data_IF_604573737597
#
_entry.id   IF_604573737597
#
_cell.length_a   1.000
_cell.length_b   1.000
_cell.length_c   1.000
_cell.angle_alpha   90.00
_cell.angle_beta   90.00
_cell.angle_gamma   90.00
#
_symmetry.space_group_name_H-M   'P 1'
#
loop_
_entity.id
_entity.type
_entity.pdbx_description
1 polymer ?
#
# COMPACT_ATOMS: atom_id res chain seq x y z
N UNK A 1 9.02 25.78 -15.89
CA UNK A 1 9.06 24.07 -15.94
C UNK A 1 7.47 24.07 -15.34
N UNK A 2 6.69 23.47 -16.13
CA UNK A 2 4.99 23.31 -15.93
C UNK A 2 4.45 23.06 -14.18
N UNK A 3 3.45 23.59 -13.96
CA UNK A 3 3.28 22.78 -12.60
C UNK A 3 3.38 21.23 -12.39
N UNK A 4 3.94 20.84 -11.09
CA UNK A 4 3.89 19.26 -11.53
C UNK A 4 2.71 18.58 -11.45
N UNK A 5 2.30 17.32 -12.39
CA UNK A 5 1.00 16.96 -12.65
C UNK A 5 1.18 15.90 -11.17
N UNK A 6 0.52 16.35 -10.49
CA UNK A 6 -0.26 15.09 -9.47
C UNK A 6 -0.37 13.66 -10.07
N UNK A 7 0.32 12.80 -9.27
CA UNK A 7 -0.05 11.59 -9.84
C UNK A 7 -1.27 10.59 -9.40
N UNK A 8 -1.99 9.95 -9.72
CA UNK A 8 -2.87 8.81 -8.61
C UNK A 8 -2.33 8.27 -7.88
N UNK A 9 -2.59 7.97 -6.54
CA UNK A 9 -2.24 7.54 -5.34
C UNK A 9 -2.85 5.51 -5.45
N UNK A 10 -2.39 4.99 -5.87
CA UNK A 10 -2.94 3.45 -5.75
C UNK A 10 -2.13 2.84 -3.88
N UNK A 11 -3.22 2.49 -3.09
CA UNK A 11 -3.07 1.70 -1.69
C UNK A 11 -3.26 0.45 -2.10
N UNK A 12 -1.96 -0.45 -1.97
CA UNK A 12 -2.04 -1.81 -1.83
C UNK A 12 -1.87 -2.83 -0.68
N UNK A 13 -2.97 -3.95 -0.50
CA UNK A 13 -2.67 -4.65 0.38
C UNK A 13 -2.44 -6.08 -0.17
N UNK A 14 -1.41 -7.00 0.39
CA UNK A 14 -1.28 -7.93 -0.51
C UNK A 14 -1.87 -9.15 0.22
N UNK A 15 -2.24 -10.06 -0.68
CA UNK A 15 -3.02 -11.70 -0.50
C UNK A 15 -2.28 -12.43 0.90
N UNK A 16 -2.63 -13.43 0.53
CA UNK A 16 -1.62 -14.68 1.62
C UNK A 16 -2.68 -15.23 3.07
N UNK A 17 -3.95 -13.84 3.41
CA UNK A 17 -4.14 -14.96 4.14
C UNK A 17 -3.97 -14.50 5.38
N UNK A 18 -3.41 -12.94 5.66
CA UNK A 18 -3.16 -12.62 6.93
C UNK A 18 -1.80 -13.37 7.30
N UNK A 19 -1.79 -14.42 7.16
CA UNK A 19 -0.24 -15.13 7.17
C UNK A 19 0.73 -14.95 6.43
N UNK A 20 0.55 -14.72 5.66
CA UNK A 20 1.84 -15.61 4.30
C UNK A 20 2.14 -14.38 3.52
N UNK A 21 3.08 -13.82 2.90
CA UNK A 21 3.54 -13.02 2.24
C UNK A 21 4.07 -11.93 2.56
N UNK A 22 4.89 -10.56 2.01
CA UNK A 22 5.07 -9.76 2.57
C UNK A 22 5.50 -8.26 1.68
N UNK A 23 5.25 -7.19 1.86
CA UNK A 23 5.39 -6.15 0.67
C UNK A 23 7.04 -6.21 -0.19
N UNK A 24 8.07 -6.74 0.72
CA UNK A 24 9.23 -6.70 0.03
C UNK A 24 9.66 -8.37 -0.53
N UNK A 25 8.56 -8.97 -1.14
CA UNK A 25 8.36 -10.39 -1.87
C UNK A 25 8.20 -10.04 -3.07
N UNK A 26 9.00 -11.36 -3.77
CA UNK A 26 9.47 -10.73 -5.45
C UNK A 26 7.93 -10.72 -6.08
N UNK A 27 7.01 -11.81 -5.93
CA UNK A 27 5.32 -11.71 -6.11
C UNK A 27 4.53 -9.95 -5.90
N UNK A 28 4.84 -9.71 -4.68
CA UNK A 28 4.14 -8.39 -4.47
C UNK A 28 5.26 -7.13 -4.59
N UNK A 29 6.44 -6.96 -4.82
CA UNK A 29 7.14 -6.17 -5.46
C UNK A 29 6.49 -5.95 -7.25
N UNK A 30 6.78 -7.08 -7.53
CA UNK A 30 6.78 -6.79 -9.38
C UNK A 30 5.55 -6.44 -9.92
N UNK A 31 4.29 -7.47 -9.16
CA UNK A 31 3.22 -6.61 -9.32
C UNK A 31 3.18 -5.32 -9.09
N UNK A 32 3.08 -4.31 -8.03
CA UNK A 32 2.92 -3.10 -7.74
C UNK A 32 3.79 -2.53 -8.89
N UNK A 33 5.16 -2.88 -8.92
CA UNK A 33 5.80 -2.19 -10.02
C UNK A 33 5.07 -1.90 -11.50
N UNK A 34 5.08 -3.15 -11.85
CA UNK A 34 3.75 -3.52 -12.64
C UNK A 34 2.91 -2.47 -12.74
N UNK A 35 2.09 -1.99 -12.03
CA UNK A 35 0.93 -1.44 -11.60
C UNK A 35 1.21 0.06 -11.90
N UNK A 36 2.64 0.60 -11.05
CA UNK A 36 2.72 1.90 -11.36
C UNK A 36 3.23 2.03 -12.69
N UNK A 37 3.97 0.89 -13.28
CA UNK A 37 4.15 1.65 -14.88
C UNK A 37 3.13 1.96 -15.22
N UNK A 38 2.18 0.85 -15.76
CA UNK A 38 1.17 0.70 -16.65
C UNK A 38 -0.03 1.88 -16.44
N UNK A 39 -0.49 2.12 -15.24
CA UNK A 39 -1.17 3.23 -14.75
C UNK A 39 -0.88 4.65 -14.30
N UNK A 40 0.34 5.05 -14.81
CA UNK A 40 1.25 5.75 -14.51
C UNK A 40 0.88 6.31 -12.66
N UNK A 41 0.94 5.82 -12.48
CA UNK A 41 0.78 6.11 -10.68
C UNK A 41 1.49 5.67 -9.41
N UNK A 42 1.48 6.50 -8.47
CA UNK A 42 1.58 6.06 -7.18
C UNK A 42 1.55 4.93 -6.69
N UNK A 43 2.16 3.85 -6.13
CA UNK A 43 2.01 2.87 -5.66
C UNK A 43 2.32 2.73 -3.89
N UNK A 44 1.70 2.71 -3.08
CA UNK A 44 1.96 1.94 -1.71
C UNK A 44 1.55 0.60 -1.30
N UNK A 45 2.45 0.23 -1.47
CA UNK A 45 2.45 -1.40 -1.05
C UNK A 45 2.71 -1.23 0.84
N UNK A 46 1.18 -1.70 1.84
CA UNK A 46 1.26 -1.78 2.88
C UNK A 46 1.52 -3.00 3.51
N UNK A 47 2.95 -2.57 4.51
CA UNK A 47 3.33 -3.85 5.19
C UNK A 47 2.74 -4.28 6.50
N UNK A 48 1.50 -4.74 6.15
CA UNK A 48 0.34 -4.97 7.40
C UNK A 48 1.12 -6.16 8.09
N UNK A 49 0.48 -5.79 9.98
CA UNK A 49 0.83 -7.21 11.00
C UNK A 49 0.35 -8.58 10.27
N UNK A 50 1.05 -9.48 10.38
CA UNK A 50 0.87 -11.15 10.08
C UNK A 50 0.27 -11.53 11.25
N UNK A 51 -0.85 -12.53 10.88
CA UNK A 51 -1.02 -13.62 11.95
C UNK A 51 0.57 -14.81 11.77
N UNK A 52 0.65 -15.68 13.07
CA UNK A 52 -0.15 -15.87 14.31
C UNK A 52 0.13 -14.86 15.21
N UNK A 53 1.24 -14.14 15.10
CA UNK A 53 1.48 -12.76 15.77
C UNK A 53 0.74 -11.64 16.50
N UNK A 54 -0.19 -11.59 15.11
CA UNK A 54 -0.83 -10.12 15.36
C UNK A 54 -2.49 -10.86 14.54
N UNK A 55 -3.15 -11.43 14.87
CA UNK A 55 -4.68 -11.94 14.31
C UNK A 55 -5.17 -11.08 14.53
N UNK A 56 -5.96 -11.37 12.97
CA UNK A 56 -7.10 -9.92 13.53
C UNK A 56 -7.88 -9.53 14.30
N UNK A 57 -7.91 -8.60 14.89
CA UNK A 57 -8.17 -7.63 13.65
C UNK A 57 -6.52 -6.40 13.11
N UNK A 58 -5.40 -6.81 13.46
CA UNK A 58 -4.50 -6.24 13.39
C UNK A 58 -3.99 -5.61 11.99
N UNK A 59 -4.43 -6.39 11.27
CA UNK A 59 -4.00 -6.17 9.64
C UNK A 59 -5.31 -4.91 9.42
N UNK A 60 -6.30 -4.91 9.59
CA UNK A 60 -7.52 -4.23 9.13
C UNK A 60 -7.05 -2.87 10.09
N UNK A 61 -6.36 -3.30 11.20
CA UNK A 61 -6.29 -1.78 11.67
C UNK A 61 -5.46 -0.75 11.12
N UNK A 62 -4.29 -1.59 10.85
CA UNK A 62 -2.91 -1.28 10.12
C UNK A 62 -3.39 -0.68 8.68
N UNK A 63 -4.34 -1.57 7.68
CA UNK A 63 -5.19 -0.75 6.56
C UNK A 63 -5.54 0.19 6.79
N UNK A 64 -6.60 0.62 8.14
CA UNK A 64 -7.11 1.91 8.16
C UNK A 64 -6.47 3.16 8.25
N UNK A 65 -5.04 2.99 9.37
CA UNK A 65 -4.31 4.04 9.75
C UNK A 65 -3.39 4.08 8.43
N UNK A 66 -3.58 3.08 7.59
CA UNK A 66 -2.31 3.98 6.22
C UNK A 66 -3.02 4.60 5.35
N UNK A 67 -4.06 4.13 5.49
CA UNK A 67 -5.23 4.61 4.10
C UNK A 67 -5.27 6.04 4.90
N UNK A 68 -5.55 6.54 5.60
CA UNK A 68 -6.06 7.94 6.62
C UNK A 68 -4.96 8.54 6.63
N UNK A 69 -3.78 7.57 7.22
CA UNK A 69 -2.48 8.97 6.88
C UNK A 69 -2.00 9.34 5.85
N UNK A 70 -2.66 8.82 4.47
CA UNK A 70 -2.37 9.14 3.21
C UNK A 70 -3.21 10.10 2.52
N UNK A 71 -4.56 9.98 3.19
CA UNK A 71 -5.48 11.17 3.07
C UNK A 71 -5.20 12.22 3.92
N UNK A 72 -4.56 12.20 4.72
CA UNK A 72 -4.25 13.62 5.31
C UNK A 72 -3.21 14.14 5.05
N UNK A 73 -1.96 13.75 4.53
CA UNK A 73 -0.90 14.05 3.74
C UNK A 73 -1.18 14.93 2.82
N UNK A 74 -2.67 14.27 1.88
CA UNK A 74 -2.81 14.90 0.69
C UNK A 74 -3.46 16.56 0.59
N UNK A 75 -4.10 16.44 2.41
CA UNK A 75 -4.69 17.66 2.39
C UNK A 75 -3.78 19.13 3.18
N UNK A 76 -2.77 18.27 3.24
CA UNK A 76 -1.82 19.51 4.05
C UNK A 76 -0.89 19.57 3.15
N UNK A 77 -0.71 19.96 1.48
CA UNK A 77 0.30 20.37 0.45
C UNK A 77 -0.53 20.48 -0.59
#
# INVERSE_FOLDING_TARGET
MGPSKKLPLIVYYHGGGFIFLITASSINHDFCSKMAANLTAAVVSVDYRLAPMHRLPAAYDDAVEALTTMRWRRCIG
#
